data_IF_732496138771
#
_entry.id   IF_732496138771
#
_cell.length_a   1.000
_cell.length_b   1.000
_cell.length_c   1.000
_cell.angle_alpha   90.00
_cell.angle_beta   90.00
_cell.angle_gamma   90.00
#
_symmetry.space_group_name_H-M   'P 1'
#
loop_
_entity.id
_entity.type
_entity.pdbx_description
1 polymer ?
#
# COMPACT_ATOMS: atom_id res chain seq x y z
N UNK A 1 38.54 -26.11 -8.45
CA UNK A 1 37.28 -25.30 -7.37
C UNK A 1 36.74 -25.99 -6.79
N UNK A 2 36.84 -26.31 -4.96
CA UNK A 2 36.52 -27.61 -4.60
C UNK A 2 35.19 -27.83 -3.80
N UNK A 3 34.51 -28.33 -4.92
CA UNK A 3 33.09 -28.53 -3.68
C UNK A 3 32.98 -28.80 -2.11
N UNK A 4 32.97 -28.07 -1.24
CA UNK A 4 32.78 -27.89 0.24
C UNK A 4 31.46 -28.55 0.18
N UNK A 5 30.99 -29.84 0.66
CA UNK A 5 30.33 -30.06 0.75
C UNK A 5 29.96 -29.67 2.53
N UNK A 6 29.18 -29.19 2.99
CA UNK A 6 28.88 -29.09 4.38
C UNK A 6 28.95 -30.64 5.13
N UNK A 7 30.07 -31.09 5.87
CA UNK A 7 30.28 -32.02 6.69
C UNK A 7 28.81 -31.89 7.61
N UNK A 8 28.60 -33.02 8.14
CA UNK A 8 27.55 -33.36 9.09
C UNK A 8 28.16 -33.40 10.57
N UNK A 9 29.38 -32.76 10.56
CA UNK A 9 30.28 -33.04 11.87
C UNK A 9 29.17 -32.47 13.46
N UNK A 10 29.02 -32.83 13.90
CA UNK A 10 28.66 -32.59 15.68
C UNK A 10 29.76 -31.85 16.10
N UNK A 11 28.81 -30.70 16.12
CA UNK A 11 30.17 -29.77 16.81
C UNK A 11 30.44 -30.31 18.68
N UNK A 12 31.24 -30.23 18.70
CA UNK A 12 32.13 -31.26 19.68
C UNK A 12 31.56 -30.59 21.39
N UNK A 13 31.33 -29.75 21.24
CA UNK A 13 31.08 -28.47 22.29
C UNK A 13 29.57 -28.51 22.44
N UNK A 14 28.74 -28.74 21.55
CA UNK A 14 27.47 -28.50 21.29
C UNK A 14 26.15 -29.37 22.88
N UNK A 15 24.97 -29.38 23.16
CA UNK A 15 24.38 -30.27 24.29
C UNK A 15 23.85 -31.21 22.94
N UNK A 16 23.35 -32.51 23.05
CA UNK A 16 22.91 -33.68 22.47
C UNK A 16 21.71 -33.10 21.51
N UNK A 17 21.04 -32.31 22.41
CA UNK A 17 19.58 -31.33 21.76
C UNK A 17 19.57 -30.56 21.02
N UNK A 18 20.90 -30.02 20.60
CA UNK A 18 20.97 -28.74 20.11
C UNK A 18 19.86 -28.93 18.86
N UNK A 19 19.55 -27.48 18.76
CA UNK A 19 18.39 -27.35 17.51
C UNK A 19 19.48 -27.32 16.54
N UNK A 20 19.37 -27.60 15.14
CA UNK A 20 19.76 -27.27 14.08
C UNK A 20 19.63 -25.88 13.75
N UNK A 21 21.33 -25.90 13.32
CA UNK A 21 21.49 -24.71 12.96
C UNK A 21 21.21 -24.18 11.48
N UNK A 22 20.51 -22.99 11.28
CA UNK A 22 19.71 -22.77 9.82
C UNK A 22 20.88 -21.82 9.21
N UNK A 23 20.94 -22.42 7.38
CA UNK A 23 21.58 -20.96 6.69
C UNK A 23 20.91 -19.87 7.23
N UNK A 24 21.42 -18.73 7.25
CA UNK A 24 21.54 -17.04 7.58
C UNK A 24 21.36 -16.61 6.24
N UNK A 25 19.59 -16.24 5.95
CA UNK A 25 19.32 -15.57 5.29
C UNK A 25 19.05 -14.43 5.59
N UNK A 26 18.47 -13.58 4.73
CA UNK A 26 17.43 -12.14 4.72
C UNK A 26 16.59 -12.03 4.39
N UNK A 27 15.04 -11.82 5.30
CA UNK A 27 14.19 -11.72 4.57
C UNK A 27 13.64 -10.69 3.87
N UNK A 28 12.73 -10.10 2.80
CA UNK A 28 11.82 -8.82 2.52
C UNK A 28 10.67 -8.95 2.83
N UNK A 29 10.33 -8.36 3.82
CA UNK A 29 8.68 -8.28 4.28
C UNK A 29 8.40 -7.23 3.69
N UNK A 30 7.65 -7.24 2.52
CA UNK A 30 6.30 -6.37 2.02
C UNK A 30 5.43 -6.00 2.81
N UNK A 31 4.96 -4.85 3.44
CA UNK A 31 3.53 -4.42 4.08
C UNK A 31 2.63 -3.77 2.90
N UNK A 32 1.20 -4.19 2.85
CA UNK A 32 -0.02 -3.47 2.85
C UNK A 32 -0.63 -2.80 3.78
N UNK A 33 -1.58 -2.27 3.36
CA UNK A 33 -3.16 -1.65 4.60
C UNK A 33 -3.41 -3.00 5.11
N UNK A 34 -3.91 -3.89 4.14
CA UNK A 34 -5.06 -5.26 4.60
C UNK A 34 -6.07 -5.22 4.34
N UNK A 35 -6.98 -5.98 4.27
CA UNK A 35 -8.50 -6.15 3.84
C UNK A 35 -8.62 -7.34 4.69
N UNK A 36 -10.09 -7.42 4.76
CA UNK A 36 -10.78 -8.41 5.48
C UNK A 36 -10.90 -9.90 4.93
N UNK A 37 -11.12 -10.85 6.10
CA UNK A 37 -10.78 -12.00 5.36
C UNK A 37 -12.16 -12.60 4.58
N UNK A 38 -12.73 -11.75 4.90
CA UNK A 38 -14.13 -12.37 3.58
C UNK A 38 -15.38 -11.24 3.73
N UNK A 39 -16.51 -10.97 2.90
CA UNK A 39 -17.50 -10.13 3.18
C UNK A 39 -18.84 -10.07 3.82
N UNK A 40 -18.48 -11.26 4.75
CA UNK A 40 -19.56 -11.27 5.94
C UNK A 40 -19.48 -10.56 7.07
N UNK A 41 -19.93 -10.19 7.81
CA UNK A 41 -20.72 -9.63 8.50
C UNK A 41 -19.21 -9.56 9.80
N UNK A 42 -18.72 -10.70 9.89
CA UNK A 42 -18.28 -10.69 11.12
C UNK A 42 -16.16 -10.76 10.68
N UNK A 43 -16.22 -10.84 9.52
CA UNK A 43 -14.94 -11.32 8.70
C UNK A 43 -15.00 -9.26 9.09
N UNK A 44 -15.66 -8.89 8.34
CA UNK A 44 -15.86 -7.20 8.08
C UNK A 44 -15.65 -6.39 9.65
N UNK A 45 -16.38 -7.02 10.55
CA UNK A 45 -16.40 -6.23 11.64
C UNK A 45 -14.76 -6.45 12.46
N UNK A 46 -14.19 -7.61 12.19
CA UNK A 46 -12.87 -8.18 13.22
C UNK A 46 -11.98 -7.17 12.16
N UNK A 47 -12.08 -7.08 11.21
CA UNK A 47 -10.91 -6.21 10.36
C UNK A 47 -11.11 -4.67 10.27
N UNK A 48 -12.69 -4.15 10.40
CA UNK A 48 -12.57 -2.78 10.75
C UNK A 48 -12.29 -2.65 12.27
N UNK A 49 -12.73 -3.56 13.24
CA UNK A 49 -12.54 -3.03 14.21
C UNK A 49 -10.77 -2.90 15.10
N UNK A 50 -10.00 -4.13 14.21
CA UNK A 50 -8.45 -3.81 13.94
C UNK A 50 -8.07 -2.44 13.76
N UNK A 51 -8.68 -2.10 12.50
CA UNK A 51 -8.65 -0.89 11.65
C UNK A 51 -8.81 -0.06 12.46
N UNK A 52 -9.39 0.13 13.02
CA UNK A 52 -10.57 1.37 13.69
C UNK A 52 -9.85 1.61 15.49
N UNK A 53 -9.28 0.55 15.72
CA UNK A 53 -8.92 0.64 16.71
C UNK A 53 -7.59 1.50 17.41
N UNK A 54 -6.87 1.37 15.73
CA UNK A 54 -5.72 1.88 15.66
C UNK A 54 -5.41 3.65 15.93
N UNK A 55 -4.27 3.76 17.18
CA UNK A 55 -4.37 5.46 17.26
C UNK A 55 -3.95 6.15 16.30
N UNK A 56 -3.03 5.51 15.53
CA UNK A 56 -2.60 6.58 14.48
C UNK A 56 -3.72 6.40 13.13
N UNK A 57 -4.95 6.38 12.77
CA UNK A 57 -5.97 6.29 12.46
C UNK A 57 -6.84 6.73 13.00
N UNK A 58 -7.40 7.09 14.20
CA UNK A 58 -8.24 7.19 14.82
C UNK A 58 -7.91 7.85 16.08
N UNK A 59 -7.35 8.77 16.07
CA UNK A 59 -6.45 9.35 17.44
C UNK A 59 -7.64 10.56 18.17
N UNK A 60 -8.37 9.59 18.85
CA UNK A 60 -9.41 10.02 19.83
C UNK A 60 -8.87 9.14 21.43
N UNK A 61 -9.54 9.45 22.66
CA UNK A 61 -9.57 8.85 23.78
C UNK A 61 -10.62 7.32 23.89
N UNK A 62 -9.77 6.46 23.83
CA UNK A 62 -10.14 5.13 23.60
C UNK A 62 -11.66 5.00 24.86
N UNK A 63 -11.54 6.09 26.13
CA UNK A 63 -13.06 5.48 26.54
C UNK A 63 -14.35 6.01 25.93
N UNK A 64 -14.13 7.46 25.15
CA UNK A 64 -15.13 7.93 24.09
C UNK A 64 -15.25 7.04 22.78
N UNK A 65 -14.12 7.02 22.68
CA UNK A 65 -13.68 6.04 21.18
C UNK A 65 -14.53 4.77 21.20
N UNK A 66 -13.41 3.79 22.35
CA UNK A 66 -14.51 2.41 22.02
C UNK A 66 -15.81 2.17 22.30
N UNK A 67 -16.35 2.33 23.09
CA UNK A 67 -17.65 2.67 23.13
C UNK A 67 -18.99 2.88 22.02
N UNK A 68 -18.08 4.04 21.12
CA UNK A 68 -18.54 4.11 20.39
C UNK A 68 -18.76 3.33 18.75
N UNK A 69 -17.24 3.02 18.98
CA UNK A 69 -16.93 2.18 17.86
C UNK A 69 -17.67 0.58 18.04
N UNK A 70 -17.80 0.06 18.81
CA UNK A 70 -18.35 -1.38 19.28
C UNK A 70 -19.61 -1.77 19.32
N UNK A 71 -20.35 -0.37 19.77
CA UNK A 71 -22.04 -0.16 20.04
C UNK A 71 -22.55 0.50 18.81
N UNK A 72 -22.17 1.00 18.19
CA UNK A 72 -22.50 2.18 17.14
C UNK A 72 -22.01 1.60 15.82
N UNK A 73 -20.57 2.02 15.48
CA UNK A 73 -19.97 1.74 14.47
C UNK A 73 -20.16 0.35 14.03
N UNK A 74 -19.53 -0.62 14.68
CA UNK A 74 -19.39 -1.80 14.25
C UNK A 74 -20.44 -2.78 14.23
N UNK A 75 -21.87 -2.26 14.63
CA UNK A 75 -23.14 -2.69 14.97
C UNK A 75 -23.55 -2.30 12.85
N UNK A 76 -23.08 -1.78 12.47
CA UNK A 76 -23.62 -1.38 10.94
C UNK A 76 -22.89 -1.28 9.85
N UNK A 77 -21.70 -0.51 10.28
CA UNK A 77 -20.68 -0.46 9.27
C UNK A 77 -20.42 -1.68 8.61
N UNK A 78 -20.28 -2.69 9.33
CA UNK A 78 -19.70 -4.63 8.61
C UNK A 78 -20.71 -4.51 7.46
N UNK A 79 -22.06 -3.95 7.58
CA UNK A 79 -23.26 -4.48 6.69
C UNK A 79 -22.77 -4.13 5.14
N UNK A 80 -22.66 -2.25 5.25
CA UNK A 80 -22.37 -1.45 4.02
C UNK A 80 -21.21 -1.81 3.52
N UNK A 81 -19.51 -1.99 4.11
CA UNK A 81 -18.64 -1.97 3.67
C UNK A 81 -18.48 -3.40 3.06
N UNK A 82 -19.23 -4.58 4.00
CA UNK A 82 -18.88 -5.78 3.09
C UNK A 82 -19.76 -5.44 1.84
N UNK A 83 -20.82 -5.00 1.61
CA UNK A 83 -21.42 -4.66 0.18
C UNK A 83 -20.48 -4.15 -0.59
N UNK A 84 -19.85 -3.48 -0.71
CA UNK A 84 -18.81 -2.39 -1.31
C UNK A 84 -17.53 -3.54 -1.89
N UNK A 85 -17.37 -4.17 -0.56
CA UNK A 85 -15.96 -5.48 -0.72
C UNK A 85 -16.78 -6.41 -1.64
N UNK A 86 -18.09 -6.75 -1.75
CA UNK A 86 -18.35 -7.39 -2.84
C UNK A 86 -18.33 -6.60 -4.58
N UNK A 87 -18.59 -5.94 -4.45
CA UNK A 87 -18.66 -5.24 -5.96
C UNK A 87 -17.24 -5.60 -6.49
N UNK A 88 -16.27 -5.41 -6.03
CA UNK A 88 -14.66 -5.55 -6.23
C UNK A 88 -14.13 -6.48 -6.32
N UNK A 89 -15.06 -8.11 -5.27
CA UNK A 89 -14.24 -9.20 -4.54
C UNK A 89 -13.73 -9.64 -5.78
N UNK A 90 -12.27 -10.42 -5.79
CA UNK A 90 -12.16 -11.89 -6.51
C UNK A 90 -12.89 -12.97 -6.25
N UNK A 91 -13.45 -13.24 -6.49
CA UNK A 91 -14.85 -14.42 -6.51
C UNK A 91 -13.96 -16.18 -7.24
N UNK A 92 -13.00 -15.96 -8.00
CA UNK A 92 -11.88 -17.16 -8.05
C UNK A 92 -11.72 -17.82 -7.17
N UNK A 93 -10.70 -16.29 -6.32
CA UNK A 93 -9.71 -16.73 -5.17
C UNK A 93 -10.43 -16.58 -3.95
N UNK A 94 -11.65 -15.85 -3.62
CA UNK A 94 -12.12 -15.92 -2.53
C UNK A 94 -11.39 -14.35 -2.02
N UNK A 95 -10.79 -13.63 -2.40
CA UNK A 95 -10.28 -12.91 -1.35
C UNK A 95 -9.88 -11.05 -2.43
N UNK A 96 -9.47 -10.34 -1.43
CA UNK A 96 -9.93 -9.00 -2.00
C UNK A 96 -8.59 -8.82 -3.65
N UNK A 97 -8.80 -7.67 -4.20
CA UNK A 97 -8.33 -7.39 -5.08
C UNK A 97 -6.86 -6.84 -4.52
N UNK A 98 -6.68 -6.21 -3.45
CA UNK A 98 -5.54 -5.78 -2.43
C UNK A 98 -4.57 -6.90 -2.52
N UNK A 99 -5.43 -7.98 -1.99
CA UNK A 99 -4.75 -9.31 -1.62
C UNK A 99 -4.37 -10.01 -2.90
N UNK A 100 -4.74 -10.31 -3.66
CA UNK A 100 -4.74 -10.79 -4.93
C UNK A 100 -3.24 -9.62 -5.75
N UNK A 101 -3.47 -8.72 -5.45
CA UNK A 101 -2.69 -7.64 -6.57
C UNK A 101 -1.04 -8.27 -5.49
N UNK A 102 -1.01 -7.93 -4.00
CA UNK A 102 0.18 -8.14 -3.74
C UNK A 102 0.71 -9.40 -3.34
N UNK A 103 -0.18 -10.44 -3.57
CA UNK A 103 0.39 -11.56 -3.61
C UNK A 103 1.17 -11.72 -5.33
N UNK A 104 0.63 -11.23 -6.14
CA UNK A 104 1.44 -10.92 -7.49
C UNK A 104 2.79 -10.13 -7.19
N UNK A 105 2.99 -9.06 -6.89
CA UNK A 105 3.87 -8.08 -6.80
C UNK A 105 5.20 -9.01 -5.90
N UNK A 106 4.30 -9.70 -4.88
CA UNK A 106 5.81 -10.72 -3.76
C UNK A 106 6.41 -11.27 -5.22
N UNK A 107 5.46 -12.32 -5.68
CA UNK A 107 6.26 -13.31 -6.76
C UNK A 107 7.08 -12.89 -7.96
N UNK A 108 6.61 -11.73 -8.12
CA UNK A 108 7.06 -10.82 -9.18
C UNK A 108 8.72 -10.54 -8.80
N UNK A 109 8.64 -9.36 -8.02
CA UNK A 109 9.80 -9.56 -6.89
C UNK A 109 10.79 -10.47 -6.34
N UNK A 110 10.00 -11.39 -5.77
CA UNK A 110 10.99 -12.85 -5.70
C UNK A 110 11.62 -12.97 -6.84
N UNK A 111 10.97 -13.52 -8.32
CA UNK A 111 11.27 -13.69 -9.37
C UNK A 111 12.35 -12.73 -10.02
N UNK A 112 12.41 -11.80 -9.85
CA UNK A 112 13.29 -10.63 -10.03
C UNK A 112 14.86 -10.58 -9.22
N UNK A 113 14.51 -11.43 -8.04
CA UNK A 113 15.78 -11.07 -6.84
C UNK A 113 16.50 -12.71 -6.35
N UNK A 114 16.09 -13.32 -7.29
CA UNK A 114 16.59 -14.75 -7.23
C UNK A 114 17.48 -15.50 -8.20
N UNK A 115 17.42 -14.59 -9.34
CA UNK A 115 18.58 -14.61 -10.21
C UNK A 115 20.00 -14.01 -9.70
N UNK A 116 20.11 -12.97 -8.83
CA UNK A 116 21.21 -12.06 -8.01
C UNK A 116 21.58 -12.68 -6.49
N UNK A 117 20.51 -13.44 -5.93
CA UNK A 117 20.51 -13.46 -4.47
C UNK A 117 20.51 -14.86 -4.07
N UNK A 118 19.62 -16.05 -5.18
CA UNK A 118 19.29 -16.96 -5.17
C UNK A 118 18.53 -17.23 -3.39
N UNK A 119 18.94 -18.10 -2.90
CA UNK A 119 18.03 -18.43 -1.77
C UNK A 119 18.90 -17.68 -0.37
N UNK A 120 19.70 -16.25 -0.52
CA UNK A 120 19.90 -15.75 0.79
C UNK A 120 18.85 -14.92 0.99
N UNK A 121 17.95 -14.82 -0.48
CA UNK A 121 16.66 -13.84 0.30
C UNK A 121 15.58 -14.25 -0.04
N UNK A 122 14.30 -14.24 0.53
CA UNK A 122 13.53 -14.49 0.74
C UNK A 122 12.74 -13.08 0.87
N UNK A 123 11.72 -12.98 0.17
CA UNK A 123 10.39 -12.29 -0.10
C UNK A 123 9.13 -13.30 0.18
N UNK A 124 8.36 -12.25 1.14
CA UNK A 124 7.13 -12.31 1.57
C UNK A 124 6.77 -10.99 1.48
N UNK A 125 5.50 -10.91 2.09
CA UNK A 125 4.39 -9.78 2.98
C UNK A 125 3.34 -10.40 3.69
N UNK A 126 3.01 -8.69 4.00
CA UNK A 126 2.01 -9.25 5.71
C UNK A 126 0.86 -7.71 5.71
N UNK A 127 0.01 -8.33 6.00
CA UNK A 127 -1.21 -6.91 6.23
C UNK A 127 -1.04 -6.16 7.02
N UNK A 128 -0.97 -5.11 7.50
CA UNK A 128 -1.13 -4.22 8.42
C UNK A 128 -2.18 -4.20 9.47
N UNK A 129 -3.03 -4.80 8.71
CA UNK A 129 -5.01 -5.58 9.58
C UNK A 129 -5.23 -5.75 8.65
N UNK A 130 -5.70 -7.20 9.17
CA UNK A 130 -6.35 -8.41 8.48
C UNK A 130 -4.64 -9.70 8.30
N UNK A 131 -4.88 -10.15 7.47
CA UNK A 131 -3.85 -11.66 7.06
C UNK A 131 -3.73 -11.22 6.22
N UNK A 132 -2.06 -12.19 6.07
CA UNK A 132 -1.00 -12.85 6.80
C UNK A 132 -0.60 -11.48 7.51
N UNK A 133 -1.06 -11.59 9.09
CA UNK A 133 -0.60 -10.25 10.09
C UNK A 133 1.25 -10.09 9.51
N UNK A 134 1.66 -8.84 10.37
CA UNK A 134 3.43 -8.29 10.03
C UNK A 134 3.81 -9.52 10.98
N UNK A 135 3.04 -9.46 12.60
CA UNK A 135 3.51 -10.90 13.52
C UNK A 135 3.68 -12.08 13.20
N UNK A 136 2.88 -12.91 12.75
CA UNK A 136 3.13 -13.99 12.23
C UNK A 136 4.10 -13.71 11.14
N UNK A 137 4.26 -12.88 10.08
CA UNK A 137 5.24 -13.28 9.25
C UNK A 137 6.59 -12.93 9.41
N UNK A 138 6.77 -11.56 10.61
CA UNK A 138 8.03 -11.86 11.05
C UNK A 138 8.46 -13.34 11.91
N UNK A 139 7.92 -13.36 12.88
CA UNK A 139 8.01 -15.15 12.89
C UNK A 139 8.47 -16.30 12.28
N UNK A 140 7.77 -16.35 11.21
CA UNK A 140 7.97 -17.29 9.76
C UNK A 140 9.63 -17.38 9.10
N UNK A 141 9.56 -15.74 8.90
CA UNK A 141 11.13 -15.50 8.46
C UNK A 141 12.10 -15.66 9.51
N UNK A 142 11.98 -15.28 10.81
CA UNK A 142 12.79 -15.86 11.47
C UNK A 142 12.94 -17.42 12.13
N UNK A 143 12.29 -18.24 11.77
CA UNK A 143 12.11 -19.60 11.48
C UNK A 143 12.30 -19.96 10.36
N UNK A 144 12.53 -19.50 9.18
CA UNK A 144 13.19 -19.80 8.02
C UNK A 144 14.69 -19.33 8.37
N UNK A 145 15.07 -18.73 9.14
CA UNK A 145 16.33 -18.44 9.34
C UNK A 145 17.00 -17.25 9.30
N UNK A 146 16.33 -15.91 8.72
CA UNK A 146 16.21 -14.52 8.77
C UNK A 146 17.22 -13.92 9.61
N UNK A 147 18.29 -13.47 10.07
CA UNK A 147 18.96 -13.07 10.78
C UNK A 147 18.86 -11.48 10.33
N UNK A 148 18.21 -11.26 9.32
CA UNK A 148 17.94 -9.65 9.05
C UNK A 148 16.99 -9.69 8.43
N UNK A 149 16.10 -8.53 8.78
CA UNK A 149 14.50 -8.15 7.85
C UNK A 149 14.56 -6.51 7.25
N UNK A 150 14.89 -6.73 5.74
CA UNK A 150 14.27 -4.95 5.25
C UNK A 150 12.51 -4.99 5.15
N UNK A 151 11.86 -4.66 6.10
CA UNK A 151 10.77 -4.34 6.02
C UNK A 151 10.14 -3.23 4.81
N UNK A 152 9.38 -3.23 3.76
CA UNK A 152 9.06 -2.58 3.04
C UNK A 152 7.61 -2.20 3.29
N UNK A 153 7.14 -0.89 3.50
CA UNK A 153 5.61 -0.30 3.32
C UNK A 153 5.81 0.06 2.33
N UNK A 154 4.29 -0.83 1.57
CA UNK A 154 4.23 -0.49 0.19
C UNK A 154 3.02 1.00 -0.06
N UNK A 155 3.66 1.95 0.65
CA UNK A 155 3.10 3.20 0.73
C UNK A 155 4.00 3.98 -0.09
N UNK A 156 3.42 4.75 -1.07
CA UNK A 156 4.84 4.80 -1.80
C UNK A 156 5.11 7.08 -1.05
N UNK A 157 3.98 6.93 -0.20
CA UNK A 157 3.93 8.58 0.76
C UNK A 157 4.13 8.17 1.74
N UNK A 158 4.76 8.83 3.02
CA UNK A 158 4.71 8.61 4.26
C UNK A 158 3.52 9.55 4.94
N UNK A 159 2.77 8.85 5.75
CA UNK A 159 1.70 9.09 6.57
C UNK A 159 1.36 8.66 7.76
N UNK A 160 1.34 9.32 9.09
CA UNK A 160 1.02 8.53 10.34
C UNK A 160 0.03 7.48 10.09
N UNK A 161 -0.56 7.53 9.18
CA UNK A 161 -1.86 6.38 9.09
C UNK A 161 -1.68 5.25 8.48
N UNK A 162 -0.64 5.83 8.03
CA UNK A 162 0.40 4.39 6.57
C UNK A 162 1.17 3.70 7.01
N UNK A 163 2.51 4.36 6.32
CA UNK A 163 3.83 4.20 7.13
C UNK A 163 3.86 4.24 8.57
N UNK A 164 3.87 4.88 9.42
CA UNK A 164 3.99 4.66 10.46
C UNK A 164 3.62 4.08 11.63
N UNK A 165 1.89 3.53 10.94
CA UNK A 165 1.28 2.51 12.06
C UNK A 165 2.13 0.96 11.56
N UNK A 166 2.18 0.75 10.08
CA UNK A 166 3.29 -0.20 9.62
C UNK A 166 4.41 -0.37 10.41
N UNK A 167 5.40 0.52 10.55
CA UNK A 167 6.27 0.13 11.35
C UNK A 167 6.22 0.00 12.85
N UNK A 168 5.19 0.83 13.20
CA UNK A 168 4.80 -0.10 14.49
C UNK A 168 4.19 -1.31 14.88
N UNK A 169 3.47 -1.55 13.91
CA UNK A 169 3.23 -3.35 13.57
C UNK A 169 4.58 -4.13 13.58
N UNK A 170 5.47 -3.72 12.86
CA UNK A 170 6.96 -4.30 12.78
C UNK A 170 7.54 -4.55 13.64
N UNK A 171 7.92 -3.20 14.02
CA UNK A 171 8.77 -2.91 15.13
C UNK A 171 8.16 -3.77 16.80
N UNK A 172 6.99 -3.76 17.12
CA UNK A 172 5.88 -4.63 17.85
C UNK A 172 6.22 -6.04 17.52
N UNK A 173 6.38 -6.52 16.73
CA UNK A 173 6.78 -8.04 16.07
C UNK A 173 8.26 -8.61 16.81
N UNK A 174 8.85 -7.67 16.29
CA UNK A 174 10.47 -7.84 16.63
C UNK A 174 10.30 -7.57 17.97
N UNK A 175 9.78 -7.22 18.80
CA UNK A 175 10.09 -7.11 20.17
C UNK A 175 9.49 -8.43 20.58
N UNK A 176 8.81 -9.39 20.18
CA UNK A 176 8.35 -10.27 20.67
C UNK A 176 9.33 -11.79 20.27
N UNK A 177 10.29 -11.34 19.76
CA UNK A 177 11.36 -12.68 19.36
C UNK A 177 12.29 -12.89 20.44
N UNK A 178 12.49 -13.98 20.16
CA UNK A 178 13.58 -14.42 21.50
C UNK A 178 15.16 -13.92 21.13
N UNK A 179 15.20 -14.13 19.81
CA UNK A 179 16.56 -13.30 18.71
C UNK A 179 16.05 -12.54 17.79
N UNK A 180 16.21 -11.22 18.15
CA UNK A 180 15.64 -10.03 17.14
C UNK A 180 16.57 -10.32 15.78
N UNK A 181 16.02 -9.92 14.61
CA UNK A 181 17.11 -10.03 13.63
C UNK A 181 16.96 -8.67 13.78
N UNK A 182 18.17 -8.20 12.94
CA UNK A 182 18.78 -7.03 12.29
C UNK A 182 18.00 -6.64 11.51
N UNK A 183 17.49 -5.07 11.58
CA UNK A 183 16.33 -4.83 10.87
C UNK A 183 16.54 -3.15 10.15
N UNK A 184 15.64 -3.35 8.70
CA UNK A 184 16.23 -1.98 8.22
C UNK A 184 14.34 -1.49 7.52
N UNK A 185 14.25 -0.58 7.34
CA UNK A 185 12.88 -0.08 6.63
C UNK A 185 12.96 0.42 6.06
N UNK A 186 12.78 0.39 4.61
CA UNK A 186 12.58 1.49 3.65
C UNK A 186 11.64 2.72 3.60
N UNK A 187 12.52 3.58 3.15
CA UNK A 187 11.43 4.86 3.08
C UNK A 187 10.63 5.35 2.05
N UNK A 188 9.99 6.08 2.66
CA UNK A 188 8.84 6.46 1.39
C UNK A 188 9.35 6.74 0.06
N UNK A 189 9.10 6.38 -1.08
CA UNK A 189 9.33 6.64 -2.95
C UNK A 189 8.97 7.48 -3.26
N UNK A 190 8.32 8.35 -2.84
CA UNK A 190 7.18 9.32 -3.53
C UNK A 190 7.44 9.80 -4.94
N UNK A 191 8.66 10.03 -5.22
CA UNK A 191 9.56 11.19 -5.67
C UNK A 191 10.66 10.24 -6.02
N UNK A 192 10.77 9.07 -6.27
CA UNK A 192 11.65 8.07 -6.61
C UNK A 192 11.88 8.00 -8.46
N UNK A 193 13.14 8.62 -9.22
CA UNK A 193 12.52 7.79 -10.29
C UNK A 193 12.28 7.12 -11.19
N UNK A 194 12.42 5.56 -11.50
CA UNK A 194 11.75 4.93 -11.82
C UNK A 194 9.78 4.76 -11.15
N UNK A 195 10.13 5.09 -10.36
CA UNK A 195 8.56 5.43 -9.78
C UNK A 195 7.29 6.40 -10.37
N UNK A 196 8.05 7.65 -10.56
CA UNK A 196 7.79 8.81 -11.34
C UNK A 196 7.41 8.30 -13.00
N UNK A 197 8.65 7.26 -13.19
CA UNK A 197 8.37 6.78 -14.85
C UNK A 197 7.00 5.51 -15.34
N UNK A 198 7.26 4.82 -13.99
CA UNK A 198 6.01 4.15 -13.95
C UNK A 198 4.97 4.49 -14.26
N UNK A 199 4.69 5.77 -13.06
CA UNK A 199 3.43 6.26 -13.16
C UNK A 199 3.37 7.01 -14.43
N UNK A 200 4.31 8.15 -14.80
CA UNK A 200 4.23 8.19 -16.50
C UNK A 200 3.72 7.50 -17.55
N UNK A 201 4.39 6.35 -17.20
CA UNK A 201 4.00 5.20 -18.64
C UNK A 201 2.66 4.67 -18.56
N UNK A 202 2.46 4.39 -17.26
CA UNK A 202 0.81 3.77 -16.80
C UNK A 202 0.02 4.74 -17.29
N UNK A 203 0.16 6.25 -17.38
CA UNK A 203 -0.57 7.09 -18.04
C UNK A 203 -0.77 7.65 -19.59
N UNK A 204 0.43 7.47 -19.83
CA UNK A 204 0.81 7.27 -21.63
C UNK A 204 0.36 6.41 -22.17
N UNK A 205 0.42 5.13 -21.56
CA UNK A 205 -0.59 3.77 -22.26
C UNK A 205 -1.65 4.30 -22.25
N UNK A 206 -2.36 4.11 -21.02
CA UNK A 206 -3.97 4.45 -20.84
C UNK A 206 -4.41 5.63 -22.26
N UNK A 207 -3.68 6.57 -22.30
CA UNK A 207 -3.87 7.57 -22.72
C UNK A 207 -3.93 7.18 -24.22
N UNK A 208 -2.79 6.42 -25.03
CA UNK A 208 -2.78 6.12 -26.20
C UNK A 208 -3.91 5.60 -26.52
N UNK A 209 -4.65 4.45 -25.73
CA UNK A 209 -5.72 3.74 -26.11
C UNK A 209 -6.63 4.46 -26.05
N UNK A 210 -7.01 6.04 -25.78
CA UNK A 210 -8.30 6.58 -26.06
C UNK A 210 -8.76 7.44 -26.96
N UNK A 211 -9.77 7.47 -27.81
CA UNK A 211 -10.16 7.99 -29.20
C UNK A 211 -10.11 9.02 -28.78
N UNK A 212 -9.97 9.99 -27.67
CA UNK A 212 -9.99 11.32 -27.52
C UNK A 212 -9.06 11.68 -25.82
N UNK A 213 -8.43 12.75 -26.13
CA UNK A 213 -7.22 13.51 -25.00
C UNK A 213 -8.57 13.99 -24.24
N UNK A 214 -8.70 13.30 -22.62
CA UNK A 214 -8.67 14.15 -21.20
C UNK A 214 -8.50 15.70 -21.63
N UNK A 215 -9.66 16.12 -20.98
CA UNK A 215 -9.61 17.61 -20.73
C UNK A 215 -8.36 17.89 -19.69
N UNK A 216 -8.62 16.99 -18.24
CA UNK A 216 -7.67 17.26 -17.44
C UNK A 216 -7.05 15.67 -16.92
N UNK A 217 -6.00 15.71 -15.98
CA UNK A 217 -5.84 14.61 -15.44
C UNK A 217 -5.64 14.97 -13.48
N UNK A 218 -6.60 14.26 -13.26
CA UNK A 218 -7.20 14.44 -11.87
C UNK A 218 -6.08 13.47 -10.74
N UNK A 219 -4.99 13.90 -10.51
CA UNK A 219 -4.49 13.07 -9.44
C UNK A 219 -5.17 12.97 -7.68
N UNK A 220 -5.85 11.77 -7.73
CA UNK A 220 -6.58 11.14 -6.37
C UNK A 220 -5.90 10.73 -5.34
N UNK A 221 -5.71 11.57 -4.22
CA UNK A 221 -5.03 10.88 -2.80
C UNK A 221 -5.45 10.46 -1.81
N UNK A 222 -5.38 9.27 -0.96
CA UNK A 222 -6.26 9.47 0.02
C UNK A 222 -5.98 10.62 1.00
N UNK A 223 -7.48 11.49 1.58
CA UNK A 223 -7.84 12.40 1.99
C UNK A 223 -7.35 11.97 3.95
N UNK A 224 -6.34 13.50 4.22
CA UNK A 224 -6.45 13.13 5.71
C UNK A 224 -6.66 14.14 6.33
N UNK A 225 -7.32 14.00 8.07
CA UNK A 225 -7.03 15.75 8.68
C UNK A 225 -6.14 17.14 8.18
N UNK A 226 -6.90 17.96 8.15
CA UNK A 226 -5.87 18.99 7.66
C UNK A 226 -4.81 19.14 9.47
N UNK A 227 -5.24 18.81 10.60
CA UNK A 227 -4.72 19.30 11.71
C UNK A 227 -3.20 18.39 11.74
N UNK A 228 -3.18 16.94 10.90
CA UNK A 228 -1.74 16.39 10.62
C UNK A 228 -0.89 17.22 9.67
N UNK A 229 -1.35 18.05 8.47
CA UNK A 229 -0.47 18.73 8.28
C UNK A 229 0.27 19.80 9.36
N UNK A 230 -0.43 20.39 10.01
CA UNK A 230 -0.43 21.06 10.70
C UNK A 230 0.76 21.08 12.26
N UNK A 231 0.45 19.37 12.37
CA UNK A 231 1.39 18.95 12.92
C UNK A 231 2.85 18.46 12.79
N UNK A 232 3.28 18.58 11.01
CA UNK A 232 4.47 18.42 10.48
C UNK A 232 4.14 17.11 10.05
N UNK A 233 3.01 15.95 9.67
CA UNK A 233 3.27 15.30 8.18
C UNK A 233 3.31 15.58 7.24
N UNK A 234 4.54 15.45 6.84
CA UNK A 234 4.84 15.40 4.90
C UNK A 234 3.72 15.07 3.99
N UNK A 235 3.05 14.24 3.97
CA UNK A 235 1.98 13.59 2.86
C UNK A 235 1.39 14.44 2.26
N UNK A 236 1.08 15.54 2.72
CA UNK A 236 0.39 16.82 1.64
C UNK A 236 1.37 17.47 0.86
N UNK A 237 2.51 17.76 1.10
CA UNK A 237 4.11 18.04 0.57
C UNK A 237 3.97 16.90 -0.75
N UNK A 238 4.31 16.09 -0.33
CA UNK A 238 4.90 14.72 -1.08
C UNK A 238 4.02 14.80 -2.18
N UNK A 239 2.52 14.31 -2.06
CA UNK A 239 1.14 14.08 -3.01
C UNK A 239 1.47 15.23 -3.78
N UNK A 240 1.78 16.58 -3.68
CA UNK A 240 2.01 17.75 -4.33
C UNK A 240 3.22 17.57 -5.26
N UNK A 241 4.22 17.07 -4.50
CA UNK A 241 5.83 17.03 -5.04
C UNK A 241 5.85 15.52 -6.21
N UNK A 242 4.88 14.63 -5.85
CA UNK A 242 4.44 13.71 -7.16
C UNK A 242 3.71 14.05 -7.63
N UNK A 243 2.64 14.93 -8.27
CA UNK A 243 1.77 15.33 -9.08
C UNK A 243 2.55 16.06 -9.87
N UNK A 244 3.51 17.04 -9.38
CA UNK A 244 4.07 17.97 -10.16
C UNK A 244 5.35 16.88 -11.12
N UNK A 245 6.19 16.21 -10.64
CA UNK A 245 7.16 15.49 -10.95
C UNK A 245 6.27 14.71 -12.32
N UNK A 246 5.44 14.07 -11.95
CA UNK A 246 4.53 13.52 -12.86
C UNK A 246 4.19 14.53 -13.73
N UNK A 247 3.49 15.52 -13.79
CA UNK A 247 3.25 16.51 -15.09
C UNK A 247 4.97 16.35 -15.45
N UNK A 248 5.80 17.24 -15.35
CA UNK A 248 6.90 17.30 -15.52
C UNK A 248 7.64 15.76 -16.29
N UNK A 249 7.71 14.76 -15.87
CA UNK A 249 7.65 13.58 -16.94
C UNK A 249 7.47 13.68 -17.90
N UNK A 250 6.12 13.58 -18.01
CA UNK A 250 4.63 14.12 -18.83
C UNK A 250 5.05 14.93 -20.01
N UNK A 251 6.11 16.45 -19.84
CA UNK A 251 6.20 17.13 -20.70
C UNK A 251 4.99 18.21 -20.88
N UNK A 252 4.25 18.08 -19.62
CA UNK A 252 2.77 18.84 -19.75
C UNK A 252 2.73 19.94 -19.17
N UNK A 253 2.13 20.91 -19.47
CA UNK A 253 1.97 22.08 -19.25
C UNK A 253 1.63 22.38 -18.01
N UNK A 254 1.89 23.63 -16.95
CA UNK A 254 1.39 23.78 -15.68
C UNK A 254 -0.33 23.92 -15.44
N UNK A 255 -1.09 23.55 -14.56
CA UNK A 255 -2.84 23.19 -14.70
C UNK A 255 -2.91 22.19 -15.63
N UNK A 256 -2.48 20.98 -16.58
CA UNK A 256 -2.63 20.13 -16.54
C UNK A 256 -3.10 18.93 -15.95
N UNK A 257 -2.69 18.61 -14.75
CA UNK A 257 -2.71 18.12 -13.48
C UNK A 257 -3.49 18.76 -12.55
N UNK A 258 -4.06 18.12 -11.91
CA UNK A 258 -5.12 18.79 -10.79
C UNK A 258 -5.07 17.73 -9.63
N UNK A 259 -4.79 18.21 -8.10
CA UNK A 259 -4.49 17.59 -7.16
C UNK A 259 -5.69 17.56 -6.49
N UNK A 260 -6.20 15.90 -5.95
CA UNK A 260 -7.40 16.16 -5.39
C UNK A 260 -7.36 15.22 -3.91
N UNK A 261 -8.62 15.18 -3.06
CA UNK A 261 -8.48 14.26 -1.80
C UNK A 261 -9.35 13.74 -1.93
N UNK A 262 -9.65 12.57 -1.11
CA UNK A 262 -10.65 11.08 -1.34
C UNK A 262 -11.27 10.95 -0.31
N UNK A 263 -11.95 10.22 0.11
CA UNK A 263 -12.00 9.62 1.15
C UNK A 263 -12.29 10.22 3.06
N UNK A 264 -13.30 11.47 2.80
CA UNK A 264 -13.51 12.14 3.57
C UNK A 264 -14.69 11.66 4.75
N UNK A 265 -14.14 11.69 5.73
CA UNK A 265 -15.31 11.77 6.70
C UNK A 265 -15.03 12.16 8.18
N UNK A 266 -16.61 12.21 8.52
CA UNK A 266 -16.62 13.06 10.11
C UNK A 266 -17.03 14.68 9.56
N UNK A 267 -16.26 15.22 11.10
CA UNK A 267 -17.00 16.54 10.66
C UNK A 267 -15.57 17.72 10.57
N UNK A 268 -14.91 16.81 10.94
CA UNK A 268 -13.59 17.76 11.15
C UNK A 268 -13.09 18.14 9.48
N UNK A 269 -12.50 19.26 9.44
CA UNK A 269 -11.67 20.08 8.12
C UNK A 269 -10.60 18.84 7.82
N UNK A 270 -10.71 18.34 6.11
CA UNK A 270 -10.07 17.81 5.90
C UNK A 270 -8.94 18.58 4.50
N UNK A 271 -7.78 18.10 4.06
CA UNK A 271 -6.77 18.11 2.91
C UNK A 271 -7.88 19.11 1.83
N UNK A 272 -8.02 19.73 0.91
CA UNK A 272 -8.46 20.26 0.23
C UNK A 272 -7.81 20.04 -1.26
N UNK A 273 -8.46 20.37 -2.71
CA UNK A 273 -10.35 20.33 -2.61
C UNK A 273 -10.45 18.63 -2.46
N UNK A 274 -11.65 18.10 -2.17
CA UNK A 274 -11.99 16.90 -2.22
C UNK A 274 -12.42 16.41 -3.34
N UNK A 275 -11.79 15.14 -3.32
CA UNK A 275 -12.70 14.72 -5.12
C UNK A 275 -13.64 14.70 -5.92
N UNK A 276 -14.32 14.06 -4.79
CA UNK A 276 -16.03 13.84 -5.66
C UNK A 276 -16.49 15.20 -5.68
N UNK A 277 -16.49 16.36 -4.59
CA UNK A 277 -16.58 18.16 -5.24
C UNK A 277 -15.98 18.56 -6.32
N UNK A 278 -14.66 18.28 -6.37
CA UNK A 278 -13.87 18.75 -7.87
C UNK A 278 -14.28 18.07 -8.86
N UNK A 279 -14.52 16.71 -8.97
CA UNK A 279 -14.66 16.20 -10.29
C UNK A 279 -16.38 17.07 -10.91
N UNK A 280 -17.14 17.05 -9.93
CA UNK A 280 -18.43 17.50 -9.70
C UNK A 280 -18.02 19.23 -10.46
N UNK A 281 -17.45 19.88 -10.11
CA UNK A 281 -17.11 21.09 -10.12
C UNK A 281 -16.30 21.36 -11.85
N UNK A 282 -15.46 20.33 -11.90
CA UNK A 282 -15.01 20.44 -13.08
C UNK A 282 -15.81 20.20 -14.41
N UNK A 283 -17.21 19.09 -14.07
CA UNK A 283 -17.97 18.73 -15.44
C UNK A 283 -18.73 19.74 -15.36
N UNK A 284 -19.11 20.71 -14.57
CA UNK A 284 -20.33 22.19 -14.58
C UNK A 284 -19.44 23.00 -15.44
N UNK A 285 -17.77 23.31 -14.88
CA UNK A 285 -17.01 24.11 -15.84
C UNK A 285 -16.72 23.54 -16.69
N UNK A 286 -17.90 22.98 -17.36
CA UNK A 286 -17.41 22.43 -19.41
C UNK A 286 -16.62 21.57 -19.54
N UNK A 287 -15.80 20.57 -18.45
CA UNK A 287 -15.44 19.73 -18.71
C UNK A 287 -15.94 18.59 -18.33
N UNK A 288 -15.46 18.07 -20.10
CA UNK A 288 -16.23 16.98 -20.02
C UNK A 288 -15.94 15.53 -20.30
N UNK A 289 -14.52 15.67 -20.19
CA UNK A 289 -13.26 14.24 -20.26
C UNK A 289 -12.13 14.24 -19.49
N UNK A 290 -12.52 13.51 -17.96
CA UNK A 290 -11.41 13.60 -17.77
C UNK A 290 -10.44 12.06 -17.28
N UNK A 291 -9.26 12.42 -17.10
CA UNK A 291 -8.77 11.03 -16.19
C UNK A 291 -8.48 11.29 -15.23
N UNK A 292 -8.46 10.40 -13.99
CA UNK A 292 -8.41 10.06 -12.65
C UNK A 292 -7.21 9.00 -12.47
N UNK A 293 -6.28 9.20 -11.83
CA UNK A 293 -4.98 8.39 -11.30
C UNK A 293 -5.05 8.49 -9.97
N UNK A 294 -4.55 7.39 -8.86
CA UNK A 294 -3.95 7.43 -7.58
C UNK A 294 -3.35 6.77 -7.50
N UNK A 295 -1.85 8.10 -7.12
CA UNK A 295 -0.55 7.69 -7.11
C UNK A 295 -0.17 7.66 -5.60
N UNK A 296 -0.87 7.08 -4.69
CA UNK A 296 -0.64 6.70 -3.45
C UNK A 296 -0.96 5.44 -3.26
N UNK A 297 -1.24 5.04 -4.12
CA UNK A 297 -1.92 3.56 -4.12
C UNK A 297 -0.85 2.90 -4.81
N UNK A 298 -0.15 1.41 -4.39
CA UNK A 298 0.86 0.73 -5.02
C UNK A 298 -0.09 -0.66 -5.80
N UNK A 299 -1.23 -0.60 -5.04
CA UNK A 299 -2.60 -1.53 -5.48
C UNK A 299 -3.87 -1.23 -5.61
N UNK A 300 -4.67 -1.69 -6.36
CA UNK A 300 -5.96 -1.42 -6.69
C UNK A 300 -6.56 -2.13 -5.27
N UNK A 301 -7.43 -1.10 -4.50
CA UNK A 301 -8.20 -1.26 -3.38
C UNK A 301 -9.53 -0.64 -3.56
N UNK A 302 -10.16 -1.11 -2.60
CA UNK A 302 -11.84 -0.63 -2.75
C UNK A 302 -11.66 1.10 -2.93
N UNK A 303 -10.92 2.01 -2.08
CA UNK A 303 -10.85 3.25 -2.02
C UNK A 303 -10.26 3.54 -3.91
N UNK A 304 -10.33 2.59 -4.55
CA UNK A 304 -9.78 2.61 -5.77
C UNK A 304 -10.99 2.24 -6.79
N UNK A 305 -11.19 1.01 -6.91
CA UNK A 305 -12.13 0.39 -7.50
C UNK A 305 -13.77 0.95 -7.36
N UNK A 306 -13.74 1.30 -5.74
CA UNK A 306 -15.44 1.44 -5.44
C UNK A 306 -15.54 3.08 -5.13
N UNK A 307 -14.88 3.15 -4.76
CA UNK A 307 -14.72 4.88 -4.64
C UNK A 307 -14.62 5.59 -5.75
N UNK A 308 -13.22 5.29 -6.54
CA UNK A 308 -12.84 6.50 -7.91
C UNK A 308 -13.83 6.33 -8.77
N UNK A 309 -13.77 4.55 -9.22
CA UNK A 309 -13.85 4.30 -10.60
C UNK A 309 -15.39 4.17 -10.41
N UNK A 310 -15.79 4.24 -8.77
CA UNK A 310 -17.48 4.11 -8.54
C UNK A 310 -18.28 5.17 -8.46
N UNK A 311 -18.08 6.05 -7.41
CA UNK A 311 -19.05 6.80 -6.92
C UNK A 311 -18.27 8.28 -7.29
N UNK A 312 -16.91 8.81 -7.27
CA UNK A 312 -16.44 9.61 -7.55
C UNK A 312 -17.02 9.80 -9.24
N UNK A 313 -17.06 8.66 -9.82
CA UNK A 313 -17.61 8.44 -11.47
C UNK A 313 -18.60 8.82 -11.74
N UNK A 314 -19.64 8.52 -10.78
CA UNK A 314 -21.03 9.02 -10.96
C UNK A 314 -21.46 10.45 -10.78
N UNK A 315 -20.66 10.73 -9.88
CA UNK A 315 -20.70 12.07 -9.58
C UNK A 315 -20.04 12.95 -10.18
N UNK A 316 -19.25 12.51 -11.07
CA UNK A 316 -18.73 13.49 -12.45
C UNK A 316 -20.06 13.49 -13.46
N UNK A 317 -20.02 12.19 -13.58
CA UNK A 317 -21.43 12.06 -14.85
C UNK A 317 -22.59 12.96 -14.67
N UNK A 318 -23.01 12.68 -13.37
CA UNK A 318 -24.00 13.18 -13.22
C UNK A 318 -24.08 14.94 -13.25
N UNK A 319 -22.84 15.60 -12.89
CA UNK A 319 -22.49 17.09 -12.95
C UNK A 319 -22.52 17.86 -14.41
N UNK A 320 -22.81 16.49 -15.26
CA UNK A 320 -22.74 16.73 -16.97
C UNK A 320 -21.64 16.56 -17.61
N UNK A 321 -20.50 15.87 -16.95
CA UNK A 321 -19.47 14.92 -17.75
C UNK A 321 -19.99 13.91 -18.59
N UNK A 322 -19.05 13.81 -19.78
CA UNK A 322 -19.54 12.89 -20.45
C UNK A 322 -18.42 11.37 -20.31
N UNK A 323 -17.04 11.56 -20.01
CA UNK A 323 -16.37 10.53 -20.02
C UNK A 323 -15.22 10.51 -19.03
N UNK A 324 -15.49 9.55 -17.61
CA UNK A 324 -14.78 9.23 -17.09
C UNK A 324 -13.39 8.03 -16.93
N UNK A 325 -12.46 8.42 -16.91
CA UNK A 325 -11.44 7.95 -17.55
C UNK A 325 -10.57 7.36 -15.95
N UNK A 326 -10.97 6.20 -15.26
CA UNK A 326 -10.15 5.79 -14.26
C UNK A 326 -8.72 4.78 -14.97
N UNK A 327 -7.78 5.28 -14.50
CA UNK A 327 -5.92 5.24 -15.17
C UNK A 327 -5.67 3.80 -13.39
N UNK A 328 -5.72 2.51 -13.48
CA UNK A 328 -5.31 1.51 -12.48
C UNK A 328 -4.00 1.92 -12.05
N UNK A 329 -4.15 1.97 -10.61
CA UNK A 329 -2.68 1.81 -9.51
C UNK A 329 -1.45 0.90 -10.26
N UNK A 330 -0.18 1.14 -10.65
CA UNK A 330 0.64 0.54 -10.75
C UNK A 330 0.44 -1.13 -10.43
N UNK A 331 -0.04 -1.92 -9.73
CA UNK A 331 -0.22 -3.18 -9.57
C UNK A 331 1.22 -4.08 -9.40
N UNK A 332 0.68 -5.02 -10.09
CA UNK A 332 2.26 -5.96 -10.37
C UNK A 332 2.72 -5.94 -12.15
N UNK A 333 2.43 -4.07 -12.62
CA UNK A 333 3.09 -4.06 -13.79
C UNK A 333 4.68 -4.02 -13.64
N UNK A 334 4.94 -4.40 -14.97
CA UNK A 334 6.48 -4.75 -15.11
C UNK A 334 7.69 -3.46 -14.23
N UNK A 335 7.13 -2.36 -14.68
CA UNK A 335 7.83 -1.34 -14.50
C UNK A 335 7.72 -1.15 -13.28
N UNK A 336 6.59 -1.03 -12.67
CA UNK A 336 6.47 -0.90 -11.32
C UNK A 336 7.50 -1.98 -10.03
N UNK A 337 7.17 -3.23 -10.35
CA UNK A 337 8.02 -4.21 -10.42
C UNK A 337 9.48 -4.31 -10.21
N UNK A 338 9.76 -3.48 -11.13
CA UNK A 338 11.33 -3.00 -11.65
C UNK A 338 11.77 -2.07 -10.36
N UNK A 339 10.51 -0.97 -10.79
CA UNK A 339 11.49 0.18 -9.18
C UNK A 339 10.98 -0.31 -7.95
N UNK A 340 9.95 -0.94 -7.25
CA UNK A 340 10.11 -1.51 -6.23
C UNK A 340 11.44 -2.81 -5.83
N UNK A 341 11.81 -3.29 -6.75
CA UNK A 341 12.65 -4.27 -7.10
C UNK A 341 14.67 -3.54 -6.90
N UNK A 342 14.65 -2.29 -7.53
CA UNK A 342 15.59 -1.30 -7.38
C UNK A 342 15.77 -1.02 -6.13
N UNK A 343 14.48 -0.07 -5.17
CA UNK A 343 14.64 0.25 -3.84
C UNK A 343 15.20 -0.85 -3.39
N UNK A 344 14.27 -2.28 -3.39
CA UNK A 344 14.87 -3.33 -2.13
C UNK A 344 16.45 -3.49 -2.65
N UNK A 345 16.84 -3.85 -4.04
CA UNK A 345 18.39 -3.98 -4.20
C UNK A 345 19.16 -2.53 -2.95
N UNK A 346 18.86 -1.73 -3.54
CA UNK A 346 19.37 -0.26 -2.57
C UNK A 346 19.43 -0.79 -1.30
N UNK A 347 18.43 -1.07 -0.85
CA UNK A 347 18.94 -1.01 0.86
C UNK A 347 18.90 -2.45 1.44
N UNK A 348 19.36 -3.29 0.34
CA UNK A 348 20.26 -4.60 0.68
C UNK A 348 21.92 -4.54 0.80
N UNK A 349 21.87 -3.33 -0.01
CA UNK A 349 23.55 -2.95 0.15
C UNK A 349 24.31 -3.02 1.25
N UNK A 350 25.06 -3.39 1.90
CA UNK A 350 26.07 -3.60 2.94
C UNK A 350 25.40 -4.70 4.16
N UNK A 351 24.34 -5.91 3.51
CA UNK A 351 23.88 -6.64 3.61
C UNK A 351 24.33 -7.85 3.30
N UNK A 352 24.51 -7.55 1.88
CA UNK A 352 24.88 -8.83 1.15
C UNK A 352 25.91 -8.19 0.93
N UNK A 353 27.42 -9.18 0.33
CA UNK A 353 28.41 -8.21 0.24
C UNK A 353 28.56 -8.90 -1.63
#
# INVERSE_FOLDING_TARGET
MSDVTPGSGRLTHAPQDHPAVKRARIGVLLANLGTPDGTDYWSMRRYLNQFLSDKRVVDISDWIWQPLLQLVILSRRPFSSGANYRKIWNHERNESPLLTITRAQTAAIEQALLPVYGDAVMVDFAMRYGNPSTASKVRELVEAGCEKILFFPLYPHYAGATSATANDAFFAALTRERRQPAARVVAEYFDHPLYIEALAGSVERVYAGLDHRPDVLVTSYHGMPKRYLMQGDPYHCQCLKTSRLLRERLGWAPGSIDVSFQSVFGREEWLRPYTVEHVAALARAGKKRIAVVAPAFSADCIETLEEINGEIRESFLHAGGEVFTYIPCLNDEAAHVAALTQIIRSNLSGWIG
#
